data_IF_897296757224
#
_entry.id   IF_897296757224
#
_cell.length_a   1.000
_cell.length_b   1.000
_cell.length_c   1.000
_cell.angle_alpha   90.00
_cell.angle_beta   90.00
_cell.angle_gamma   90.00
#
_symmetry.space_group_name_H-M   'P 1'
#
loop_
_entity.id
_entity.type
_entity.pdbx_description
1 polymer ?
#
# COMPACT_ATOMS: atom_id res chain seq x y z
N UNK A 1 49.06 -38.73 -9.45
CA UNK A 1 48.55 -38.16 -8.67
C UNK A 1 48.32 -36.32 -9.26
N UNK A 2 49.12 -35.97 -9.96
CA UNK A 2 49.48 -34.60 -10.67
C UNK A 2 47.92 -34.37 -11.32
N UNK A 3 47.56 -34.76 -11.93
CA UNK A 3 46.52 -35.28 -12.98
C UNK A 3 45.40 -35.03 -12.15
N UNK A 4 44.82 -35.53 -11.13
CA UNK A 4 43.75 -35.26 -10.36
C UNK A 4 43.50 -34.16 -9.62
N UNK A 5 44.95 -33.40 -9.19
CA UNK A 5 44.87 -32.14 -8.57
C UNK A 5 44.38 -30.72 -9.41
N UNK A 6 44.57 -30.91 -10.88
CA UNK A 6 44.34 -29.86 -11.95
C UNK A 6 43.01 -29.96 -12.17
N UNK A 7 41.89 -31.52 -12.20
CA UNK A 7 40.61 -31.74 -12.40
C UNK A 7 39.64 -31.04 -11.54
N UNK A 8 40.65 -31.16 -10.21
CA UNK A 8 39.84 -30.84 -8.49
C UNK A 8 39.83 -29.16 -8.84
N UNK A 9 41.11 -28.47 -9.12
CA UNK A 9 41.10 -27.09 -9.17
C UNK A 9 40.07 -26.23 -10.11
N UNK A 10 40.13 -27.37 -11.42
CA UNK A 10 38.79 -26.84 -12.23
C UNK A 10 37.54 -26.88 -12.11
N UNK A 11 37.25 -27.70 -10.92
CA UNK A 11 35.73 -27.99 -10.66
C UNK A 11 35.68 -26.88 -9.33
N UNK A 12 36.72 -26.73 -8.73
CA UNK A 12 36.45 -25.94 -7.38
C UNK A 12 36.24 -23.94 -8.51
N UNK A 13 36.87 -23.76 -9.48
CA UNK A 13 36.73 -22.53 -9.87
C UNK A 13 35.16 -22.46 -10.91
N UNK A 14 34.72 -23.57 -11.20
CA UNK A 14 33.51 -23.76 -11.81
C UNK A 14 32.17 -23.95 -11.10
N UNK A 15 32.36 -24.36 -9.95
CA UNK A 15 31.55 -23.93 -8.51
C UNK A 15 30.87 -22.59 -7.74
N UNK A 16 32.03 -21.57 -8.69
CA UNK A 16 31.75 -20.07 -7.73
C UNK A 16 30.55 -19.43 -8.64
N UNK A 17 29.49 -19.82 -8.71
CA UNK A 17 28.18 -18.97 -8.89
C UNK A 17 27.97 -17.41 -8.09
N UNK A 18 28.95 -16.39 -8.30
CA UNK A 18 28.49 -15.29 -8.09
C UNK A 18 27.56 -14.95 -8.37
N UNK A 19 26.49 -15.02 -7.40
CA UNK A 19 24.91 -14.33 -7.52
C UNK A 19 25.52 -12.75 -7.32
N UNK A 20 25.50 -11.87 -7.96
CA UNK A 20 25.13 -10.25 -7.77
C UNK A 20 23.88 -10.27 -7.36
N UNK A 21 23.86 -9.99 -6.24
CA UNK A 21 22.18 -9.35 -5.86
C UNK A 21 22.73 -7.89 -6.31
N UNK A 22 22.50 -7.65 -7.29
CA UNK A 22 22.33 -6.44 -7.50
C UNK A 22 20.80 -5.46 -7.78
N UNK A 23 20.07 -5.73 -7.16
CA UNK A 23 18.56 -5.01 -6.98
C UNK A 23 19.04 -3.36 -6.80
N UNK A 24 19.87 -2.72 -7.34
CA UNK A 24 20.31 -1.53 -7.28
C UNK A 24 18.96 -0.59 -7.75
N UNK A 25 17.52 -1.18 -8.06
CA UNK A 25 16.39 -0.18 -7.82
C UNK A 25 16.00 0.34 -6.88
N UNK A 26 16.79 1.74 -6.39
CA UNK A 26 16.40 2.62 -5.03
C UNK A 26 15.48 3.54 -5.74
N UNK A 27 14.07 2.91 -4.88
CA UNK A 27 12.62 4.08 -4.94
C UNK A 27 12.88 5.19 -4.09
N UNK A 28 13.62 6.37 -5.24
CA UNK A 28 14.25 7.96 -5.32
C UNK A 28 13.10 8.58 -4.31
N UNK A 29 11.65 8.63 -4.68
CA UNK A 29 10.59 9.40 -4.53
C UNK A 29 9.08 8.18 -5.54
N UNK A 30 8.16 8.65 -4.25
CA UNK A 30 6.80 8.34 -5.02
C UNK A 30 5.87 9.55 -4.23
N UNK A 31 5.23 9.88 -5.19
CA UNK A 31 3.71 10.78 -5.41
C UNK A 31 2.78 10.15 -5.65
N UNK A 32 1.81 10.37 -4.85
CA UNK A 32 0.54 9.40 -4.55
C UNK A 32 -0.41 11.14 -4.52
N UNK A 33 -1.49 11.05 -5.54
CA UNK A 33 -2.63 12.03 -5.15
C UNK A 33 -3.57 11.19 -4.76
N UNK A 34 -4.06 11.17 -3.41
CA UNK A 34 -5.51 10.76 -3.21
C UNK A 34 -6.73 11.32 -3.05
N UNK A 35 -7.72 10.92 -3.92
CA UNK A 35 -9.21 11.58 -3.93
C UNK A 35 -9.34 11.20 -1.68
N UNK A 36 -10.27 12.21 -1.75
CA UNK A 36 -10.50 11.98 -0.01
C UNK A 36 -11.68 10.83 -0.08
N UNK A 37 -12.25 10.23 0.76
CA UNK A 37 -12.87 8.64 0.74
C UNK A 37 -14.58 9.42 0.56
N UNK A 38 -15.79 8.83 0.52
CA UNK A 38 -16.19 9.00 0.67
C UNK A 38 -17.42 10.05 1.84
N UNK A 39 -18.13 11.23 1.57
CA UNK A 39 -18.84 12.14 2.32
C UNK A 39 -19.71 12.11 1.75
N UNK A 40 -20.77 12.53 3.14
CA UNK A 40 -22.14 13.17 2.88
C UNK A 40 -21.91 14.32 1.80
N UNK A 41 -22.94 14.76 0.95
CA UNK A 41 -23.33 15.94 0.10
C UNK A 41 -23.13 17.32 1.30
N UNK A 42 -22.25 18.61 0.52
CA UNK A 42 -22.18 19.73 1.10
C UNK A 42 -23.31 20.38 1.11
N UNK A 43 -23.94 20.14 0.27
CA UNK A 43 -25.34 20.73 -0.31
C UNK A 43 -26.64 19.72 -1.00
N UNK A 44 -27.46 20.26 -0.85
CA UNK A 44 -28.75 19.10 -0.98
C UNK A 44 -29.77 20.23 -2.02
N UNK A 45 -30.43 19.61 -2.39
CA UNK A 45 -31.65 20.23 -3.20
C UNK A 45 -32.43 20.27 -2.33
N UNK A 46 -33.38 21.79 -2.56
CA UNK A 46 -34.39 21.59 -1.76
C UNK A 46 -35.78 20.22 -1.11
N UNK A 47 -35.82 19.60 -2.31
CA UNK A 47 -36.63 18.62 -2.15
C UNK A 47 -36.13 17.39 -2.23
N UNK A 48 -34.71 16.89 -1.68
CA UNK A 48 -34.15 15.71 -1.83
C UNK A 48 -35.34 15.08 -0.34
N UNK A 49 -35.23 14.39 -0.51
CA UNK A 49 -35.70 13.26 0.50
C UNK A 49 -34.74 12.67 1.16
N UNK A 50 -33.58 12.60 0.95
CA UNK A 50 -32.19 12.77 1.83
C UNK A 50 -31.49 13.54 2.83
N UNK A 51 -31.32 14.50 2.62
CA UNK A 51 -31.22 15.93 2.98
C UNK A 51 -31.14 15.59 4.48
N UNK A 52 -31.82 14.47 4.97
CA UNK A 52 -32.29 15.14 6.65
C UNK A 52 -30.85 14.31 7.16
N UNK A 53 -30.24 14.78 8.26
CA UNK A 53 -29.19 13.81 9.06
C UNK A 53 -29.21 13.40 9.98
N UNK A 54 -30.54 12.27 9.97
CA UNK A 54 -30.66 10.97 10.44
C UNK A 54 -30.64 9.78 9.24
N UNK A 55 -30.92 10.25 8.14
CA UNK A 55 -30.44 9.52 7.03
C UNK A 55 -28.82 8.72 6.93
N UNK A 56 -28.11 10.13 6.90
CA UNK A 56 -26.88 9.57 7.32
C UNK A 56 -26.36 9.16 8.83
N UNK A 57 -26.95 8.94 9.62
CA UNK A 57 -26.90 8.32 10.43
C UNK A 57 -25.84 9.12 11.56
N UNK A 58 -26.92 10.47 12.12
CA UNK A 58 -26.00 11.88 12.38
C UNK A 58 -24.72 12.18 11.74
N UNK A 59 -24.43 11.85 10.56
CA UNK A 59 -23.34 12.49 10.34
C UNK A 59 -24.10 13.91 9.17
N UNK A 60 -23.10 14.95 9.70
CA UNK A 60 -23.71 16.14 9.00
C UNK A 60 -22.86 16.74 7.64
N UNK A 61 -23.34 17.55 7.32
CA UNK A 61 -22.85 17.73 5.32
C UNK A 61 -21.02 17.65 5.65
N UNK A 62 -20.69 16.97 4.08
CA UNK A 62 -19.36 17.42 4.08
C UNK A 62 -18.45 16.06 5.06
N UNK A 63 -19.54 15.22 5.76
CA UNK A 63 -18.74 14.62 6.58
C UNK A 63 -18.18 13.34 5.70
N UNK A 64 -17.19 12.83 6.26
CA UNK A 64 -16.47 11.33 5.74
C UNK A 64 -17.73 10.45 6.17
N UNK A 65 -18.37 9.00 5.71
CA UNK A 65 -19.02 8.24 5.84
C UNK A 65 -18.39 7.06 6.51
N UNK A 66 -18.54 5.99 6.83
CA UNK A 66 -17.79 4.79 7.48
C UNK A 66 -17.40 3.82 6.72
N UNK A 67 -17.97 4.49 5.15
CA UNK A 67 -18.12 3.89 4.20
C UNK A 67 -16.33 4.17 3.45
N UNK A 68 -15.76 4.54 3.98
CA UNK A 68 -13.86 4.98 4.12
C UNK A 68 -13.52 3.55 3.55
N UNK A 69 -13.55 2.43 4.22
CA UNK A 69 -12.73 0.90 4.35
C UNK A 69 -13.27 0.37 3.07
N UNK A 70 -14.16 1.05 2.33
CA UNK A 70 -14.27 0.30 0.86
C UNK A 70 -13.42 0.61 0.04
N UNK A 71 -13.75 2.40 -0.29
CA UNK A 71 -12.48 2.70 -1.58
C UNK A 71 -11.12 2.22 -1.26
N UNK A 72 -10.52 1.96 0.07
CA UNK A 72 -9.33 1.35 0.09
C UNK A 72 -8.99 -0.13 -0.26
N UNK A 73 -10.32 -1.04 -0.02
CA UNK A 73 -10.69 -2.54 0.07
C UNK A 73 -10.73 -2.71 -1.45
N UNK A 74 -10.90 -1.98 -2.37
CA UNK A 74 -11.08 -2.25 -4.00
C UNK A 74 -9.59 -2.65 -4.52
N UNK A 75 -8.55 -1.98 -4.07
CA UNK A 75 -7.38 -2.46 -4.33
C UNK A 75 -6.47 -3.52 -3.51
N UNK A 76 -6.67 -4.83 -3.88
CA UNK A 76 -5.86 -5.58 -3.33
C UNK A 76 -4.49 -5.84 -4.03
N UNK A 77 -3.85 -6.31 -3.06
CA UNK A 77 -2.13 -5.89 -2.96
C UNK A 77 -2.16 -7.21 -4.71
N UNK A 78 -2.56 -7.46 -5.03
CA UNK A 78 -2.63 -8.74 -6.27
C UNK A 78 -3.32 -8.23 -7.24
N UNK A 79 -4.03 -6.90 -7.56
CA UNK A 79 -3.85 -6.09 -8.24
C UNK A 79 -3.52 -4.96 -8.86
N UNK A 80 -2.20 -4.94 -7.59
CA UNK A 80 -1.41 -3.72 -8.38
C UNK A 80 -0.12 -3.95 -9.37
N UNK A 81 0.31 -3.36 -10.14
CA UNK A 81 1.63 -3.80 -10.86
C UNK A 81 2.75 -4.28 -9.91
N UNK A 82 3.39 -5.27 -9.98
CA UNK A 82 5.00 -5.55 -9.27
C UNK A 82 5.66 -4.08 -8.96
N UNK A 83 5.84 -2.86 -9.42
CA UNK A 83 6.57 -2.19 -8.96
C UNK A 83 5.89 -1.29 -7.68
N UNK A 84 4.69 -1.03 -7.29
CA UNK A 84 3.93 -0.08 -6.67
C UNK A 84 3.82 -1.13 -5.58
N UNK A 85 2.96 -3.06 -5.69
CA UNK A 85 3.49 -3.19 -4.71
C UNK A 85 5.09 -3.79 -3.93
N UNK A 86 5.87 -3.36 -4.54
CA UNK A 86 7.09 -3.35 -3.94
C UNK A 86 7.08 -1.91 -3.23
N UNK A 87 7.05 -0.78 -3.31
CA UNK A 87 7.11 0.21 -2.99
C UNK A 87 6.00 0.44 -1.66
N UNK A 88 5.13 -0.28 -1.85
CA UNK A 88 4.12 0.09 -0.51
C UNK A 88 4.63 -0.82 0.47
N UNK A 89 5.31 -2.30 0.27
CA UNK A 89 6.06 -3.06 0.64
C UNK A 89 6.79 -2.23 1.51
N UNK A 90 7.97 -1.52 0.75
CA UNK A 90 9.51 -0.67 1.83
C UNK A 90 8.57 0.26 2.11
N UNK A 91 7.68 1.16 2.12
CA UNK A 91 7.09 1.80 2.91
C UNK A 91 5.56 1.88 4.17
N UNK A 92 5.74 0.21 4.24
CA UNK A 92 5.12 -0.57 5.41
C UNK A 92 6.34 -0.78 6.53
N UNK A 93 7.41 -1.50 5.57
CA UNK A 93 9.05 -1.58 6.52
C UNK A 93 9.31 -0.39 7.15
N UNK A 94 8.89 0.97 6.43
CA UNK A 94 10.22 1.94 6.97
C UNK A 94 9.39 2.79 8.04
N UNK A 95 7.60 1.91 8.50
CA UNK A 95 7.06 2.71 9.88
C UNK A 95 6.46 3.47 9.91
N UNK A 96 5.84 3.57 8.83
CA UNK A 96 4.45 3.81 8.01
C UNK A 96 2.84 3.48 8.82
N UNK A 97 3.33 2.33 9.12
CA UNK A 97 2.09 2.17 9.61
C UNK A 97 1.33 2.52 10.63
N UNK A 98 0.36 3.25 10.04
CA UNK A 98 -0.76 3.72 11.12
C UNK A 98 -0.67 4.77 11.79
N UNK A 99 -0.76 5.89 11.42
CA UNK A 99 -2.07 7.08 11.90
C UNK A 99 -2.80 6.97 11.15
N UNK A 100 -3.74 5.77 11.67
CA UNK A 100 -5.25 5.45 11.22
C UNK A 100 -5.47 6.42 12.32
N UNK A 101 -6.76 7.61 12.52
CA UNK A 101 -7.04 7.95 13.91
C UNK A 101 -7.37 7.01 14.18
N UNK A 102 -6.87 6.78 15.64
CA UNK A 102 -7.39 6.13 16.93
C UNK A 102 -8.93 6.48 17.25
N UNK A 103 -9.57 5.59 16.99
CA UNK A 103 -10.51 5.63 18.08
C UNK A 103 -10.42 6.19 19.20
N UNK A 104 -11.07 7.73 19.83
CA UNK A 104 -11.24 7.88 20.75
C UNK A 104 -12.44 7.22 21.11
N UNK A 105 -12.62 5.93 21.84
CA UNK A 105 -13.35 5.16 22.42
C UNK A 105 -14.30 6.19 23.60
N UNK A 106 -14.86 7.33 23.59
CA UNK A 106 -15.68 7.78 24.37
C UNK A 106 -16.96 6.90 24.84
N UNK A 107 -16.67 5.73 25.81
CA UNK A 107 -17.62 5.49 26.63
C UNK A 107 -16.81 5.08 27.84
#
# INVERSE_FOLDING_TARGET
MCQFIHIFLLLIVCSTSVKTKDDDSKLLSFVQLFRHGARTPVMFFKDDPYKNVSYWGGLGRGQLTKGIRKCWKKYKPDDLKLPVLAALKVASRNGYEKRMPQERSSK
#
